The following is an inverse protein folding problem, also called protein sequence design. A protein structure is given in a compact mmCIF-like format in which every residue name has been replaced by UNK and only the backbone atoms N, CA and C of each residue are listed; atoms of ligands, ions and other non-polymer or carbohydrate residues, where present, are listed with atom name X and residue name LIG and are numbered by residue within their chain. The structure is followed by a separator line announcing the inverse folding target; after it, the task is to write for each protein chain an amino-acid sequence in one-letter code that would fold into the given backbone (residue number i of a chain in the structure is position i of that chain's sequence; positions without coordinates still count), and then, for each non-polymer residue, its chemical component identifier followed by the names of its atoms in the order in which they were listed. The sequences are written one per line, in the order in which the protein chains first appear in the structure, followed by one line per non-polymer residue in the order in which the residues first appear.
data_IF_707327695260
#
_entry.id   IF_707327695260
#
_cell.length_a   1.000
_cell.length_b   1.000
_cell.length_c   1.000
_cell.angle_alpha   90.00
_cell.angle_beta   90.00
_cell.angle_gamma   90.00
#
_symmetry.space_group_name_H-M   'P 1'
#
loop_
_entity.id
_entity.type
_entity.pdbx_description
1 polymer ?
#
# COMPACT_ATOMS: atom_id res chain seq x y z
N UNK A 1 -10.97 -6.14 -13.59
CA UNK A 1 -10.19 -7.52 -13.81
C UNK A 1 -9.26 -7.81 -14.28
N UNK A 2 -8.18 -8.35 -13.15
CA UNK A 2 -6.98 -8.89 -13.41
C UNK A 2 -6.58 -10.43 -13.07
N UNK A 3 -5.92 -11.08 -13.47
CA UNK A 3 -5.52 -12.06 -13.45
C UNK A 3 -3.85 -12.28 -12.60
N UNK A 4 -4.40 -13.24 -11.25
CA UNK A 4 -3.32 -13.48 -10.54
C UNK A 4 -3.12 -14.99 -10.76
N UNK A 5 -1.66 -15.48 -11.64
CA UNK A 5 -1.72 -16.46 -12.33
C UNK A 5 -2.58 -17.11 -13.21
N UNK A 6 -3.67 -17.80 -12.79
CA UNK A 6 -4.63 -18.45 -13.60
C UNK A 6 -6.02 -17.93 -12.52
N UNK A 7 -6.00 -17.24 -11.73
CA UNK A 7 -6.94 -16.63 -10.88
C UNK A 7 -7.73 -15.03 -11.15
N UNK A 8 -9.12 -14.68 -11.37
CA UNK A 8 -9.46 -13.73 -11.78
C UNK A 8 -9.90 -13.19 -10.58
N UNK A 9 -9.09 -11.87 -10.15
CA UNK A 9 -9.30 -10.72 -9.14
C UNK A 9 -10.04 -9.55 -9.62
N UNK A 10 -11.31 -9.02 -9.38
CA UNK A 10 -12.09 -7.93 -9.21
C UNK A 10 -11.37 -6.62 -8.42
N UNK A 11 -10.39 -6.25 -9.22
CA UNK A 11 -9.67 -4.88 -7.90
C UNK A 11 -10.90 -3.53 -8.22
N UNK A 12 -11.83 -2.98 -7.32
CA UNK A 12 -12.27 -1.72 -7.46
C UNK A 12 -11.62 -1.09 -6.11
N UNK A 13 -11.33 0.03 -6.44
CA UNK A 13 -10.98 1.30 -5.18
C UNK A 13 -11.78 2.21 -4.09
N UNK A 14 -11.87 2.24 -3.57
CA UNK A 14 -13.02 3.66 -3.05
C UNK A 14 -12.98 4.61 -3.38
N UNK A 15 -14.55 5.75 -3.55
CA UNK A 15 -14.32 6.65 -4.20
C UNK A 15 -13.29 7.87 -2.73
N UNK A 16 -12.92 8.73 -3.63
CA UNK A 16 -13.41 9.48 -5.12
C UNK A 16 -11.47 8.92 -5.63
N UNK A 17 -11.03 7.83 -5.65
CA UNK A 17 -9.82 7.14 -5.87
C UNK A 17 -10.28 6.78 -7.68
N UNK A 18 -9.39 6.97 -7.98
CA UNK A 18 -9.84 6.91 -10.12
C UNK A 18 -8.46 6.28 -10.32
N UNK A 19 -8.32 5.36 -11.21
CA UNK A 19 -7.85 3.83 -11.59
C UNK A 19 -6.12 5.02 -13.03
N UNK A 20 -5.09 5.22 -12.23
CA UNK A 20 -4.42 5.39 -12.84
C UNK A 20 -3.87 4.83 -14.17
N UNK A 21 -3.79 3.34 -14.64
CA UNK A 21 -3.64 3.11 -15.72
C UNK A 21 -4.60 3.71 -17.05
N UNK A 22 -5.98 4.50 -17.10
CA UNK A 22 -6.75 4.64 -17.56
C UNK A 22 -6.52 6.53 -17.94
N UNK A 23 -5.62 6.97 -16.86
CA UNK A 23 -5.72 8.42 -17.15
C UNK A 23 -4.64 9.01 -17.15
N UNK A 24 -3.89 8.24 -16.67
CA UNK A 24 -2.22 8.25 -16.77
C UNK A 24 -1.32 6.99 -17.01
N UNK A 25 -1.32 6.78 -18.03
CA UNK A 25 -0.82 5.33 -18.83
C UNK A 25 0.57 5.05 -18.56
N UNK A 26 1.11 6.22 -19.23
CA UNK A 26 2.82 6.75 -18.62
C UNK A 26 2.92 6.53 -17.66
N UNK A 27 2.46 7.44 -16.82
CA UNK A 27 2.87 7.21 -14.81
C UNK A 27 2.71 6.22 -14.49
N UNK A 28 1.66 4.90 -14.50
CA UNK A 28 1.30 3.77 -14.81
C UNK A 28 2.79 2.99 -15.01
N UNK A 29 2.79 3.22 -16.22
CA UNK A 29 4.46 2.43 -16.97
C UNK A 29 5.68 2.71 -16.14
N UNK A 30 5.82 3.66 -15.86
CA UNK A 30 6.68 4.21 -14.97
C UNK A 30 6.89 3.43 -13.60
N UNK A 31 5.76 3.75 -13.30
CA UNK A 31 5.80 3.17 -11.79
C UNK A 31 5.53 1.69 -11.82
N UNK A 32 5.06 1.25 -12.48
CA UNK A 32 5.03 -0.30 -12.91
C UNK A 32 6.68 -1.14 -12.98
N UNK A 33 7.58 -0.21 -13.51
CA UNK A 33 9.19 -0.50 -14.07
C UNK A 33 9.59 -0.18 -12.22
N UNK A 34 9.04 0.78 -11.47
CA UNK A 34 9.47 1.06 -10.41
C UNK A 34 9.70 0.20 -9.15
N UNK A 35 8.39 -0.64 -9.15
CA UNK A 35 7.98 -1.68 -8.24
C UNK A 35 9.49 -2.65 -8.23
N UNK A 36 9.65 -3.23 -7.17
CA UNK A 36 10.93 -4.05 -7.04
C UNK A 36 10.73 -5.03 -7.66
N UNK A 37 11.86 -6.13 -8.49
CA UNK A 37 11.98 -6.99 -9.53
C UNK A 37 11.17 -8.20 -8.80
N UNK A 38 10.98 -8.53 -7.29
CA UNK A 38 10.07 -9.17 -7.00
C UNK A 38 8.69 -8.96 -6.81
N UNK A 39 8.03 -7.07 -7.20
CA UNK A 39 6.92 -6.93 -7.24
C UNK A 39 6.37 -7.03 -8.63
N UNK A 40 4.99 -6.60 -8.94
CA UNK A 40 4.45 -7.05 -10.30
C UNK A 40 3.19 -5.65 -9.31
N UNK A 41 2.93 -4.87 -10.18
CA UNK A 41 1.79 -3.89 -9.82
C UNK A 41 0.44 -4.26 -10.80
N UNK A 42 -0.37 -5.04 -10.11
CA UNK A 42 -1.72 -5.67 -10.59
C UNK A 42 -2.61 -3.75 -11.42
N UNK A 43 -2.36 -2.91 -10.26
CA UNK A 43 -3.44 -1.49 -9.98
C UNK A 43 -3.27 -0.56 -9.26
N UNK A 44 -3.28 0.83 -9.92
CA UNK A 44 -2.82 1.60 -8.94
C UNK A 44 -3.94 2.68 -9.01
N UNK A 45 -4.35 3.11 -7.74
CA UNK A 45 -5.40 4.52 -7.99
C UNK A 45 -4.66 5.60 -6.80
N UNK A 46 -4.83 6.48 -7.13
CA UNK A 46 -4.74 8.16 -6.81
C UNK A 46 -6.27 8.56 -6.53
N UNK A 47 -6.32 9.56 -5.94
CA UNK A 47 -7.49 10.96 -5.62
C UNK A 47 -7.79 11.30 -7.13
N UNK A 48 -9.65 11.51 -7.40
CA UNK A 48 -9.49 12.10 -8.92
C UNK A 48 -8.96 13.53 -8.72
N UNK A 49 -9.16 14.08 -8.01
CA UNK A 49 -8.68 15.55 -7.48
C UNK A 49 -7.10 15.64 -8.39
N UNK A 50 -6.46 14.79 -7.86
CA UNK A 50 -4.94 14.61 -8.39
C UNK A 50 -4.60 14.61 -9.51
N UNK A 51 -5.37 13.99 -10.47
CA UNK A 51 -5.24 13.73 -11.97
C UNK A 51 -4.88 15.20 -12.27
N UNK A 52 -5.25 16.25 -12.51
CA UNK A 52 -4.70 17.49 -12.88
C UNK A 52 -3.49 17.46 -12.85
N UNK A 53 -3.15 17.95 -11.56
CA UNK A 53 -1.05 17.95 -11.04
C UNK A 53 -0.14 16.89 -11.45
N UNK A 54 -0.41 15.72 -11.43
CA UNK A 54 -0.21 14.51 -12.19
C UNK A 54 0.24 14.61 -14.05
N UNK A 55 -0.38 15.48 -14.50
CA UNK A 55 -0.28 15.53 -15.82
C UNK A 55 1.40 16.28 -16.56
N UNK A 56 1.20 15.28 -17.81
CA UNK A 56 2.93 16.09 -18.53
C UNK A 56 3.17 17.22 -18.00
N UNK A 57 3.65 18.18 -16.91
CA UNK A 57 4.33 19.55 -16.95
C UNK A 57 3.53 20.34 -15.81
N UNK A 58 3.00 19.20 -15.18
CA UNK A 58 2.62 19.38 -13.55
C UNK A 58 3.54 19.46 -12.60
N UNK A 59 3.51 20.29 -11.66
CA UNK A 59 4.90 19.88 -10.75
C UNK A 59 3.94 18.47 -9.82
N UNK A 60 5.08 17.01 -9.65
CA UNK A 60 4.36 16.29 -9.26
C UNK A 60 3.90 16.09 -7.14
N UNK A 61 2.86 16.48 -7.65
CA UNK A 61 2.30 16.40 -6.05
C UNK A 61 1.97 15.47 -4.93
N UNK A 62 2.75 15.02 -4.18
CA UNK A 62 2.52 13.83 -3.18
C UNK A 62 0.63 13.75 -2.71
N UNK A 63 0.21 12.67 -3.53
CA UNK A 63 -1.14 12.28 -3.29
C UNK A 63 -1.39 10.83 -2.54
N UNK A 64 -1.97 10.95 -1.88
CA UNK A 64 -2.48 9.25 -1.12
C UNK A 64 -2.62 8.10 -2.49
N UNK A 65 -1.90 7.09 -2.15
CA UNK A 65 -1.90 6.14 -3.33
C UNK A 65 -2.37 4.83 -3.06
N UNK A 66 -2.85 4.23 -3.45
CA UNK A 66 -4.02 2.77 -3.41
C UNK A 66 -3.01 1.79 -4.33
N UNK A 67 -2.51 1.10 -3.98
CA UNK A 67 -1.42 0.19 -5.18
C UNK A 67 -2.01 -1.57 -5.19
N UNK A 68 -2.52 -2.48 -5.56
CA UNK A 68 -2.82 -3.88 -5.52
C UNK A 68 -1.36 -4.08 -6.37
N UNK A 69 -0.70 -5.02 -5.65
CA UNK A 69 0.76 -5.78 -5.70
C UNK A 69 0.27 -7.57 -5.92
N UNK A 70 1.51 -7.83 -6.28
CA UNK A 70 1.91 -9.54 -5.82
C UNK A 70 3.10 -9.62 -6.11
N UNK A 71 3.86 -10.45 -5.44
CA UNK A 71 5.14 -10.65 -5.32
C UNK A 71 5.20 -11.88 -6.14
N UNK A 72 6.12 -11.65 -7.55
CA UNK A 72 6.26 -12.48 -8.10
C UNK A 72 6.42 -14.55 -8.20
N UNK A 73 7.49 -14.09 -7.15
CA UNK A 73 7.72 -15.70 -6.25
C UNK A 73 6.43 -16.58 -6.05
N UNK A 74 5.27 -15.76 -5.39
CA UNK A 74 4.12 -15.91 -4.63
C UNK A 74 2.74 -16.40 -5.44
N UNK A 75 2.91 -15.88 -6.62
CA UNK A 75 1.97 -15.69 -7.85
C UNK A 75 1.77 -17.25 -8.38
N UNK A 76 2.57 -18.44 -8.90
CA UNK A 76 2.29 -19.78 -8.94
C UNK A 76 2.02 -20.39 -7.50
N UNK A 77 1.72 -20.11 -6.18
CA UNK A 77 1.59 -20.64 -4.98
C UNK A 77 0.17 -20.60 -4.80
N UNK A 78 -0.18 -21.47 -3.74
CA UNK A 78 -1.49 -21.60 -3.25
C UNK A 78 -1.69 -21.78 -1.92
N UNK A 79 -2.27 -20.30 -1.25
CA UNK A 79 -2.03 -21.03 0.40
C UNK A 79 -3.44 -21.13 0.62
N UNK A 80 -3.57 -22.15 1.72
CA UNK A 80 -4.80 -22.72 2.11
C UNK A 80 -5.06 -21.39 3.68
N UNK A 81 -6.14 -21.65 3.93
CA UNK A 81 -6.36 -21.15 5.05
C UNK A 81 -5.46 -20.66 6.57
N UNK A 82 -4.96 -21.95 6.79
CA UNK A 82 -4.33 -22.25 7.56
C UNK A 82 -2.36 -22.05 7.87
N UNK A 83 -2.11 -21.99 6.44
CA UNK A 83 -1.10 -21.52 6.14
C UNK A 83 -0.87 -20.05 6.11
N UNK A 84 -1.86 -19.54 5.65
CA UNK A 84 -2.23 -17.75 5.58
C UNK A 84 -2.18 -17.41 7.46
N UNK A 85 -3.08 -18.22 7.99
CA UNK A 85 -2.92 -17.96 9.51
C UNK A 85 -1.45 -17.92 10.05
N UNK A 86 -1.23 -19.07 9.38
CA UNK A 86 0.74 -19.08 10.05
C UNK A 86 1.69 -18.03 9.67
N UNK A 87 1.51 -17.35 8.34
CA UNK A 87 2.19 -16.10 8.22
C UNK A 87 1.80 -15.16 8.92
N UNK A 88 0.37 -14.77 9.08
CA UNK A 88 -0.30 -13.85 9.70
C UNK A 88 0.54 -13.80 11.27
N UNK A 89 0.40 -14.84 11.99
CA UNK A 89 0.47 -14.99 13.28
C UNK A 89 2.66 -15.14 13.31
N UNK A 90 3.04 -15.34 12.79
CA UNK A 90 4.20 -15.23 12.49
C UNK A 90 4.61 -13.31 12.39
N UNK A 91 4.36 -12.79 11.40
CA UNK A 91 4.33 -11.58 10.70
C UNK A 91 4.21 -10.54 12.10
N UNK A 92 2.36 -10.99 12.33
CA UNK A 92 2.53 -9.77 13.45
C UNK A 92 2.94 -10.20 14.76
N UNK A 93 3.09 -11.47 15.39
CA UNK A 93 4.40 -11.85 16.53
C UNK A 93 5.71 -10.97 16.53
N UNK A 94 5.88 -9.98 16.11
CA UNK A 94 7.11 -9.75 15.98
C UNK A 94 6.83 -8.14 15.76
N UNK A 95 5.36 -7.60 15.63
CA UNK A 95 5.33 -6.55 15.30
C UNK A 95 3.99 -5.95 16.33
N UNK A 96 4.56 -4.24 17.39
CA UNK A 96 3.57 -4.00 18.24
C UNK A 96 2.43 -3.78 17.47
N UNK A 97 0.70 -4.40 18.06
CA UNK A 97 -0.59 -4.27 17.71
C UNK A 97 -0.78 -2.72 17.92
N UNK A 98 -1.16 -2.10 17.11
CA UNK A 98 -1.51 -1.18 16.63
C UNK A 98 -3.28 -1.12 15.76
N UNK A 99 -3.81 -0.04 16.72
CA UNK A 99 -5.13 0.38 16.33
C UNK A 99 -5.21 1.79 15.54
N UNK A 100 -5.97 2.18 14.74
CA UNK A 100 -6.18 3.71 14.85
C UNK A 100 -5.95 4.76 15.72
N UNK A 101 -6.54 4.65 17.02
CA UNK A 101 -6.77 5.29 17.92
C UNK A 101 -5.15 5.47 18.75
N UNK A 102 -4.73 4.18 18.37
CA UNK A 102 -3.21 4.57 19.20
C UNK A 102 -2.26 5.39 17.98
N UNK A 103 -2.58 5.72 16.93
CA UNK A 103 -1.54 6.79 15.80
C UNK A 103 -1.14 7.67 16.73
N UNK A 104 -1.44 8.35 17.43
CA UNK A 104 -0.88 9.75 18.29
C UNK A 104 0.17 9.28 19.07
N UNK A 105 -0.08 7.98 19.96
CA UNK A 105 0.79 7.45 20.89
C UNK A 105 2.12 6.78 20.03
N UNK A 106 1.81 6.27 18.86
CA UNK A 106 2.80 5.37 18.08
C UNK A 106 3.98 6.99 17.60
N UNK A 107 3.64 8.08 17.09
CA UNK A 107 3.99 8.94 16.87
C UNK A 107 5.02 10.11 18.16
N UNK A 108 4.03 9.44 18.97
CA UNK A 108 4.85 10.39 20.41
C UNK A 108 5.62 9.48 20.90
N UNK A 109 5.70 8.10 20.53
CA UNK A 109 6.96 7.75 21.26
C UNK A 109 8.06 7.00 20.49
N UNK A 110 7.63 7.08 19.47
CA UNK A 110 8.75 6.11 18.26
C UNK A 110 9.94 7.19 17.97
N UNK A 111 10.66 7.24 18.10
CA UNK A 111 11.82 8.03 17.41
C UNK A 111 12.26 7.51 15.66
N UNK A 112 11.27 8.73 14.96
CA UNK A 112 11.48 8.34 13.29
C UNK A 112 12.61 9.44 12.70
N UNK A 113 13.14 10.27 13.32
CA UNK A 113 14.12 10.73 12.79
C UNK A 113 15.12 10.35 11.97
N UNK A 114 15.42 8.74 12.11
CA UNK A 114 16.57 8.32 10.95
C UNK A 114 16.10 8.43 9.71
N UNK A 115 14.62 8.14 9.28
CA UNK A 115 13.80 8.19 8.06
C UNK A 115 14.31 9.19 7.06
N UNK A 116 14.59 10.60 7.83
CA UNK A 116 14.43 11.96 7.28
C UNK A 116 15.74 11.72 6.92
N UNK A 117 17.16 11.11 7.06
CA UNK A 117 18.33 11.22 6.67
C UNK A 117 18.95 9.87 5.75
N UNK A 118 17.98 8.87 5.27
CA UNK A 118 18.89 8.57 4.79
C UNK A 118 17.44 7.54 3.69
N UNK A 119 17.50 7.27 2.21
CA UNK A 119 16.56 6.89 1.20
C UNK A 119 16.37 5.65 1.19
N UNK A 120 15.33 4.91 1.57
CA UNK A 120 15.13 3.70 1.29
C UNK A 120 14.94 2.93 2.89
N UNK A 121 15.00 4.33 3.81
CA UNK A 121 14.74 3.76 5.29
C UNK A 121 13.19 2.82 5.54
N UNK A 122 12.63 2.67 6.47
CA UNK A 122 11.94 1.84 6.85
C UNK A 122 11.82 1.32 7.90
N UNK A 123 10.68 1.62 8.21
CA UNK A 123 10.13 1.11 10.07
C UNK A 123 9.03 0.45 10.51
N UNK A 124 8.88 -0.45 10.82
CA UNK A 124 7.63 -0.77 11.42
C UNK A 124 6.94 -0.18 12.51
N UNK A 125 6.06 0.21 12.38
CA UNK A 125 4.80 1.11 13.23
C UNK A 125 4.50 0.01 13.89
N UNK A 126 4.11 -0.63 13.31
CA UNK A 126 3.00 -2.12 14.27
C UNK A 126 2.28 -3.06 13.06
N UNK A 127 1.27 -3.65 13.39
CA UNK A 127 0.38 -4.23 12.95
C UNK A 127 -1.10 -4.81 13.15
N UNK A 128 -1.64 -4.60 12.36
CA UNK A 128 -3.16 -4.74 12.87
C UNK A 128 -3.64 -6.68 12.20
N UNK A 129 -4.61 -7.24 12.89
CA UNK A 129 -5.62 -8.20 12.17
C UNK A 129 -6.62 -7.12 11.58
N UNK A 130 -6.72 -7.29 10.36
CA UNK A 130 -8.07 -7.00 10.21
C UNK A 130 -9.49 -8.01 9.46
N UNK A 131 -9.17 -9.06 9.48
CA UNK A 131 -10.09 -10.39 9.69
C UNK A 131 -8.86 -11.82 9.42
N UNK A 132 -10.21 -12.37 9.09
CA UNK A 132 -9.36 -14.10 8.92
C UNK A 132 -8.53 -13.96 7.91
N UNK A 133 -8.82 -13.67 6.50
CA UNK A 133 -8.31 -13.18 5.36
C UNK A 133 -7.32 -12.37 4.73
N UNK A 134 -7.41 -11.39 6.34
CA UNK A 134 -5.67 -9.93 5.83
C UNK A 134 -5.32 -9.69 7.04
N UNK A 135 -4.02 -9.03 6.80
CA UNK A 135 -4.01 -8.74 8.07
C UNK A 135 -2.78 -7.68 7.19
N UNK A 136 -2.45 -6.46 8.09
CA UNK A 136 -2.07 -5.36 7.76
C UNK A 136 -0.51 -4.74 8.48
N UNK A 137 0.83 -4.58 7.99
CA UNK A 137 1.97 -3.67 8.22
C UNK A 137 1.85 -2.34 8.29
N UNK A 138 1.87 -1.58 9.26
CA UNK A 138 1.52 -0.17 9.19
C UNK A 138 3.41 0.50 9.38
N UNK A 139 4.20 0.78 8.43
CA UNK A 139 5.43 0.68 8.00
C UNK A 139 5.70 2.33 7.60
N UNK A 140 6.65 3.48 7.92
CA UNK A 140 6.88 4.27 7.84
C UNK A 140 8.41 4.37 6.90
N UNK A 141 8.45 5.06 5.67
CA UNK A 141 8.80 4.80 4.93
C UNK A 141 9.48 6.52 4.61
N UNK A 142 11.33 6.30 4.05
CA UNK A 142 11.56 7.12 3.93
C UNK A 142 11.91 6.81 2.15
N UNK A 143 11.79 7.93 1.36
CA UNK A 143 12.20 7.98 -0.38
C UNK A 143 13.14 8.65 -0.63
N UNK A 144 13.60 8.58 -1.65
CA UNK A 144 14.71 10.15 -2.44
C UNK A 144 13.30 10.67 -3.52
N UNK A 145 13.21 11.99 -2.79
CA UNK A 145 12.42 12.90 -3.74
C UNK A 145 13.49 14.44 -3.93
N UNK A 146 12.69 15.18 -4.61
CA UNK A 146 13.14 16.39 -4.81
C UNK A 146 12.88 17.43 -4.31
N UNK A 147 13.59 18.66 -3.92
CA UNK A 147 13.24 19.94 -3.54
C UNK A 147 12.45 21.29 -4.69
N UNK A 148 12.18 22.33 -3.77
CA UNK A 148 11.72 23.22 -4.75
C UNK A 148 12.34 23.27 -6.18
N UNK A 149 13.80 23.32 -5.93
CA UNK A 149 15.49 23.87 -6.40
C UNK A 149 15.63 22.74 -7.18
N UNK A 150 15.24 21.79 -7.08
CA UNK A 150 15.80 20.63 -7.96
C UNK A 150 16.84 20.09 -7.04
N UNK A 151 16.88 20.39 -5.71
CA UNK A 151 17.71 19.23 -4.84
C UNK A 151 17.37 18.08 -4.30
N UNK A 152 18.46 17.63 -3.32
CA UNK A 152 17.83 16.41 -3.03
C UNK A 152 17.21 16.80 -1.46
N UNK A 153 15.75 15.82 -1.17
CA UNK A 153 15.38 15.57 -0.32
C UNK A 153 14.75 14.06 0.26
N UNK A 154 15.29 13.79 1.27
CA UNK A 154 14.41 12.52 1.97
C UNK A 154 12.84 12.77 2.44
N UNK A 155 12.05 12.21 1.51
CA UNK A 155 10.43 12.24 1.60
C UNK A 155 9.99 11.33 2.85
N UNK A 156 9.35 11.19 3.56
CA UNK A 156 8.94 10.53 4.49
C UNK A 156 7.19 10.50 4.57
N UNK A 157 6.58 8.90 4.60
CA UNK A 157 5.39 8.60 4.58
C UNK A 157 5.08 7.61 5.23
N UNK A 158 4.04 7.74 5.69
CA UNK A 158 2.84 6.08 6.37
C UNK A 158 2.49 5.53 5.22
N UNK A 159 2.71 4.08 5.18
CA UNK A 159 2.62 2.99 4.61
C UNK A 159 1.33 2.14 4.89
N UNK A 160 0.49 1.55 4.91
CA UNK A 160 -0.05 0.27 5.31
C UNK A 160 0.43 -0.70 4.12
N UNK A 161 0.72 -2.04 4.47
CA UNK A 161 0.76 -2.67 3.18
C UNK A 161 -0.04 -4.45 3.84
N UNK A 162 -0.72 -4.25 3.14
CA UNK A 162 -1.96 -5.35 3.41
C UNK A 162 -1.59 -6.54 2.85
N UNK A 163 -1.50 -7.79 3.60
CA UNK A 163 -2.09 -9.18 2.84
C UNK A 163 -3.11 -9.66 3.39
N UNK A 164 -3.58 -10.13 1.88
CA UNK A 164 -5.36 -10.43 1.56
C UNK A 164 -5.30 -12.18 0.91
N UNK A 165 -5.65 -12.71 1.55
CA UNK A 165 -5.97 -14.26 1.24
C UNK A 165 -7.33 -13.88 0.00
N UNK A 166 -7.10 -14.30 -1.56
CA UNK A 166 -8.53 -14.56 -2.29
C UNK A 166 -8.21 -15.28 -3.11
N UNK A 167 -9.13 -15.78 -2.92
CA UNK A 167 -8.76 -17.40 -3.90
C UNK A 167 -7.59 -18.47 -3.83
N UNK A 168 -7.10 -18.48 -2.59
CA UNK A 168 -5.63 -19.24 -2.29
C UNK A 168 -4.17 -18.30 -2.74
N UNK A 169 -4.27 -17.34 -3.41
CA UNK A 169 -3.77 -16.24 -3.80
C UNK A 169 -3.66 -15.30 -2.45
N UNK A 170 -2.21 -14.73 -2.72
CA UNK A 170 -2.06 -13.35 -1.60
C UNK A 170 -1.62 -12.50 -2.33
N UNK A 171 -2.74 -11.08 -2.11
CA UNK A 171 -2.51 -9.88 -2.60
C UNK A 171 -1.67 -9.07 -1.77
N UNK A 172 -1.02 -8.01 -2.15
CA UNK A 172 -0.62 -6.98 -1.55
C UNK A 172 -1.54 -5.58 -1.68
N UNK A 173 -2.16 -5.19 -0.81
CA UNK A 173 -2.98 -3.97 -0.97
C UNK A 173 -1.95 -2.79 -0.53
N UNK A 174 -1.54 -1.94 -0.76
CA UNK A 174 -0.77 -0.52 -0.25
C UNK A 174 -1.41 0.55 -0.39
N UNK A 175 -1.78 1.06 1.14
CA UNK A 175 -2.78 2.54 0.98
C UNK A 175 -1.02 3.46 1.48
N UNK A 176 -0.49 4.22 0.70
CA UNK A 176 0.44 5.50 1.19
C UNK A 176 -0.18 6.89 1.07
N UNK A 177 0.35 7.33 2.54
CA UNK A 177 0.15 9.01 2.46
C UNK A 177 1.06 9.26 2.00
N UNK A 178 0.44 10.92 1.81
CA UNK A 178 1.67 11.69 1.08
C UNK A 178 2.41 12.50 2.46
N UNK A 179 2.17 11.79 3.70
CA UNK A 179 3.28 12.54 4.81
C UNK A 179 3.38 11.31 5.67
N UNK A 180 3.94 11.89 6.34
CA UNK A 180 4.38 11.25 7.94
C UNK A 180 3.76 11.85 8.96
N UNK A 181 2.66 11.48 9.15
CA UNK A 181 1.82 12.03 10.30
C UNK A 181 0.66 10.84 10.88
N UNK A 182 0.46 11.55 12.20
CA UNK A 182 -0.47 10.21 12.89
C UNK A 182 -1.52 10.63 11.78
N UNK A 183 -2.52 11.51 11.82
CA UNK A 183 -3.28 11.57 10.93
C UNK A 183 -3.54 10.92 9.54
N UNK A 184 -2.42 10.79 8.88
CA UNK A 184 -2.24 9.87 7.41
C UNK A 184 -2.17 9.01 8.07
N UNK A 185 -1.25 7.77 9.36
CA UNK A 185 -1.76 6.77 9.82
C UNK A 185 -3.08 6.35 10.05
N UNK A 186 -3.97 6.99 10.48
CA UNK A 186 -5.23 6.92 10.74
C UNK A 186 -6.20 6.71 8.83
N UNK A 187 -5.78 7.94 8.52
CA UNK A 187 -6.30 7.70 6.75
C UNK A 187 -6.08 6.52 6.06
N UNK A 188 -4.67 6.43 6.38
CA UNK A 188 -4.08 4.65 5.95
C UNK A 188 -5.04 3.36 6.22
N UNK A 189 -4.89 3.54 7.53
CA UNK A 189 -5.61 1.99 8.31
C UNK A 189 -7.31 2.17 7.87
N UNK A 190 -7.84 3.31 7.98
CA UNK A 190 -9.41 3.80 7.35
C UNK A 190 -9.73 3.14 5.80
N UNK A 191 -9.00 3.78 4.99
CA UNK A 191 -8.69 3.25 3.77
C UNK A 191 -8.62 2.04 3.57
N UNK A 192 -7.42 1.73 4.16
CA UNK A 192 -7.53 0.09 4.18
C UNK A 192 -8.55 -0.82 4.29
N UNK A 193 -9.41 -0.49 5.68
CA UNK A 193 -10.98 -1.23 5.96
C UNK A 193 -11.48 -1.00 4.70
N UNK A 194 -12.14 0.12 4.25
CA UNK A 194 -12.96 0.67 2.92
C UNK A 194 -12.13 0.11 2.02
N UNK A 195 -11.26 -0.23 1.73
CA UNK A 195 -10.89 -0.89 0.49
C UNK A 195 -10.78 -2.56 0.32
N UNK A 196 -10.36 -3.21 1.65
CA UNK A 196 -10.90 -4.61 1.97
C UNK A 196 -12.17 -5.00 1.47
N UNK A 197 -13.19 -3.65 2.25
CA UNK A 197 -14.56 -4.07 1.66
C UNK A 197 -15.12 -4.40 0.42
N UNK A 198 -14.61 -3.74 -0.33
CA UNK A 198 -15.05 -3.35 -1.94
C UNK A 198 -14.52 -4.87 -2.75
N UNK A 199 -13.24 -5.30 -2.07
CA UNK A 199 -12.35 -6.56 -3.62
C UNK A 199 -13.42 -7.22 -3.37
N UNK A 200 -13.43 -8.05 -4.27
CA UNK A 200 -14.24 -9.30 -4.19
C UNK A 200 -13.51 -10.09 -5.71
N UNK A 201 -14.20 -12.15 -5.60
CA UNK A 201 -13.86 -12.49 -6.40
C UNK A 201 -15.19 -12.86 -7.17
N UNK A 202 -15.16 -12.83 -8.77
CA UNK A 202 -16.06 -13.26 -9.18
C UNK A 202 -17.03 -14.38 -8.54
N UNK A 203 -17.97 -14.18 -8.43
CA UNK A 203 -19.05 -15.55 -8.00
C UNK A 203 -18.98 -16.36 -9.02
N UNK A 204 -18.88 -17.91 -8.97
CA UNK A 204 -19.15 -19.14 -9.91
C UNK A 204 -20.05 -18.80 -10.44
N UNK A 205 -20.34 -18.34 -11.55
CA UNK A 205 -21.13 -18.49 -12.96
C UNK A 205 -21.30 -19.80 -13.10
#
# INVERSE_FOLDING_TARGET
MVFVDSVPVIIAAPAPFVEVSRNLPEAFAQRSRAVSASGRLLAWFIPALSLQENQPGGKPTRCRALQVQVLREMEPVRYDAQTFKALRDETLGRAPRITEDDAATVFGILDLKPLGQKPGGQKILGGAELGRDSFTLCIAVGTEGGDQLGGRKIETSVTCVTYMLIQEKILLLTVTGPDLSADELRNAMRLTREWLALLRWPAKT
#
